data_IF_877358606100
#
_entry.id   IF_877358606100
#
_cell.length_a   1.000
_cell.length_b   1.000
_cell.length_c   1.000
_cell.angle_alpha   90.00
_cell.angle_beta   90.00
_cell.angle_gamma   90.00
#
_symmetry.space_group_name_H-M   'P 1'
#
loop_
_entity.id
_entity.type
_entity.pdbx_description
1 polymer ?
#
# COMPACT_ATOMS: atom_id res chain seq x y z
N UNK A 1 4.27 3.67 -1.35
CA UNK A 1 5.24 4.41 -1.08
C UNK A 1 5.41 5.13 0.33
N UNK A 2 4.27 5.81 0.64
CA UNK A 2 4.73 6.86 2.14
C UNK A 2 4.84 6.40 3.28
N UNK A 3 3.90 5.30 3.97
CA UNK A 3 4.39 5.00 5.01
C UNK A 3 4.95 3.51 5.54
N UNK A 4 4.98 3.07 4.39
CA UNK A 4 5.80 1.68 4.02
C UNK A 4 7.08 2.03 4.02
N UNK A 5 7.62 2.09 3.00
CA UNK A 5 8.98 2.94 2.65
C UNK A 5 9.44 3.57 2.97
N UNK A 6 8.46 5.18 2.74
CA UNK A 6 9.34 6.15 3.73
C UNK A 6 9.52 6.27 5.42
N UNK A 7 8.44 5.41 5.85
CA UNK A 7 8.40 5.59 7.67
C UNK A 7 9.20 4.00 7.69
N UNK A 8 8.54 3.21 7.39
CA UNK A 8 8.96 1.69 7.99
C UNK A 8 10.95 1.41 7.35
N UNK A 9 10.71 1.60 6.08
CA UNK A 9 12.31 0.98 5.46
C UNK A 9 13.89 2.13 5.65
N UNK A 10 13.20 3.48 5.56
CA UNK A 10 13.63 4.60 5.59
C UNK A 10 14.00 5.50 6.25
N UNK A 11 13.14 5.71 7.56
CA UNK A 11 12.44 6.42 8.84
C UNK A 11 12.71 7.95 8.17
N UNK A 12 12.15 8.09 7.29
CA UNK A 12 11.75 9.16 6.90
C UNK A 12 10.11 10.01 6.57
N UNK A 13 9.57 11.20 6.81
CA UNK A 13 7.85 11.18 6.27
C UNK A 13 7.55 11.02 5.45
N UNK A 14 6.29 10.37 5.26
CA UNK A 14 5.49 10.40 4.05
C UNK A 14 5.07 12.05 3.41
N UNK A 15 6.29 12.45 2.57
CA UNK A 15 5.76 13.94 2.16
C UNK A 15 6.43 13.88 0.66
N UNK A 16 6.31 12.60 0.10
CA UNK A 16 7.02 12.64 -1.02
C UNK A 16 8.03 12.54 -1.45
N UNK A 17 8.90 11.55 -0.26
CA UNK A 17 10.75 12.24 -0.38
C UNK A 17 11.12 10.77 -0.72
N UNK A 18 10.37 9.71 -1.37
CA UNK A 18 11.25 8.35 -1.39
C UNK A 18 10.82 8.27 -2.92
N UNK A 19 11.65 8.04 -3.85
CA UNK A 19 11.83 7.66 -5.15
C UNK A 19 11.66 6.47 -5.51
N UNK A 20 11.50 6.45 -7.00
CA UNK A 20 11.37 4.86 -7.75
C UNK A 20 12.12 3.68 -6.85
N UNK A 21 13.64 3.94 -7.08
CA UNK A 21 14.47 3.00 -6.63
C UNK A 21 14.41 2.35 -4.86
N UNK A 22 13.64 3.22 -3.75
CA UNK A 22 13.45 3.26 -3.22
C UNK A 22 12.38 1.97 -2.81
N UNK A 23 11.16 2.40 -3.65
CA UNK A 23 10.12 1.59 -3.68
C UNK A 23 10.47 0.18 -4.63
N UNK A 24 11.22 0.00 -5.22
CA UNK A 24 11.64 -0.77 -6.21
C UNK A 24 11.96 -2.04 -5.52
N UNK A 25 13.06 -1.47 -4.39
CA UNK A 25 14.31 -1.98 -3.19
C UNK A 25 12.61 -3.28 -2.49
N UNK A 26 11.73 -2.13 -1.63
CA UNK A 26 10.83 -2.94 -1.10
C UNK A 26 10.25 -4.16 -1.71
N UNK A 27 9.65 -3.32 -2.90
CA UNK A 27 8.73 -4.40 -4.01
C UNK A 27 9.52 -5.42 -4.38
N UNK A 28 10.92 -5.83 -4.91
CA UNK A 28 11.68 -6.88 -4.89
C UNK A 28 11.83 -7.59 -3.31
N UNK A 29 11.74 -7.38 -2.52
CA UNK A 29 12.09 -8.05 -1.30
C UNK A 29 11.10 -8.74 -0.89
N UNK A 30 9.88 -8.09 -0.59
CA UNK A 30 8.43 -8.13 -0.43
C UNK A 30 8.08 -9.74 -1.76
N UNK A 31 8.38 -9.09 -2.82
CA UNK A 31 8.01 -10.26 -3.82
C UNK A 31 8.71 -11.67 -3.65
N UNK A 32 9.87 -11.29 -3.78
CA UNK A 32 10.82 -12.36 -3.04
C UNK A 32 10.07 -13.85 -2.24
N UNK A 33 9.44 -13.40 -0.80
CA UNK A 33 8.95 -14.28 -0.25
C UNK A 33 7.40 -14.58 0.15
N UNK A 34 6.96 -14.04 -1.00
CA UNK A 34 5.57 -14.41 -1.36
C UNK A 34 5.02 -14.39 -2.41
N UNK A 35 3.83 -15.53 -2.99
CA UNK A 35 3.40 -15.25 -4.21
C UNK A 35 2.09 -14.22 -3.89
N UNK A 36 1.98 -14.27 -2.98
CA UNK A 36 0.39 -12.96 -2.77
C UNK A 36 0.70 -11.75 -4.17
N UNK A 37 -0.22 -11.49 -5.21
CA UNK A 37 0.08 -10.49 -5.94
C UNK A 37 -0.16 -8.70 -5.04
N UNK A 38 1.04 -8.18 -5.42
CA UNK A 38 1.40 -7.42 -4.39
C UNK A 38 1.01 -6.11 -5.35
N UNK A 39 -0.09 -4.37 -4.61
CA UNK A 39 -0.20 -3.39 -5.18
C UNK A 39 0.96 -2.49 -4.54
N UNK A 40 1.32 -1.93 -5.14
CA UNK A 40 2.21 -0.49 -4.84
C UNK A 40 1.26 0.58 -5.15
N UNK A 41 1.58 1.27 -3.98
CA UNK A 41 1.25 2.81 -3.76
C UNK A 41 2.86 3.54 -4.35
N UNK A 42 2.12 4.31 -5.96
CA UNK A 42 3.18 5.16 -6.61
C UNK A 42 3.48 6.19 -6.14
N UNK A 43 2.73 7.02 -5.09
CA UNK A 43 2.20 7.91 -4.84
C UNK A 43 1.97 8.75 -6.03
N UNK A 44 2.00 10.33 -7.04
CA UNK A 44 2.02 10.61 -7.88
C UNK A 44 2.62 10.16 -9.36
N UNK A 45 3.03 8.91 -9.08
CA UNK A 45 3.38 8.81 -10.44
C UNK A 45 5.68 8.45 -10.40
N UNK A 46 5.79 8.67 -9.25
CA UNK A 46 7.64 8.92 -8.91
C UNK A 46 8.00 9.59 -9.46
N UNK A 47 7.42 10.69 -10.44
CA UNK A 47 8.08 11.75 -11.02
C UNK A 47 6.94 12.68 -11.62
N UNK A 48 7.73 13.80 -12.34
CA UNK A 48 6.94 15.05 -12.87
C UNK A 48 6.32 14.76 -14.12
N UNK A 49 6.55 13.79 -15.10
CA UNK A 49 5.93 13.81 -16.34
C UNK A 49 5.89 12.58 -16.52
N UNK A 50 5.03 12.03 -17.52
CA UNK A 50 4.10 11.17 -17.97
C UNK A 50 5.15 10.19 -18.24
N UNK A 51 6.45 10.44 -18.98
CA UNK A 51 7.35 9.51 -19.02
C UNK A 51 8.14 8.87 -17.46
N UNK A 52 7.90 9.66 -16.60
CA UNK A 52 7.96 9.16 -15.71
C UNK A 52 7.30 7.95 -15.08
N UNK A 53 6.09 8.32 -15.09
CA UNK A 53 4.87 7.32 -15.09
C UNK A 53 4.77 6.42 -15.54
N UNK A 54 5.39 6.06 -16.83
CA UNK A 54 5.89 5.43 -17.90
C UNK A 54 6.75 3.81 -17.25
N UNK A 55 8.00 4.96 -16.75
CA UNK A 55 9.33 4.36 -16.56
C UNK A 55 9.13 3.32 -14.98
N UNK A 56 8.10 4.20 -14.20
CA UNK A 56 7.86 3.72 -12.73
C UNK A 56 6.57 2.57 -13.19
N UNK A 57 5.72 2.24 -14.01
CA UNK A 57 5.45 1.68 -14.52
C UNK A 57 5.95 -0.13 -14.69
N UNK A 58 6.93 0.33 -15.46
CA UNK A 58 7.57 -0.72 -16.14
C UNK A 58 8.78 -1.05 -15.14
N UNK A 59 9.33 -0.34 -14.17
CA UNK A 59 10.14 -0.82 -13.27
C UNK A 59 9.09 -1.66 -11.93
N UNK A 60 7.96 -1.11 -11.48
CA UNK A 60 7.38 -2.08 -10.88
C UNK A 60 6.96 -3.37 -11.15
N UNK A 61 6.83 -3.48 -12.45
CA UNK A 61 6.29 -5.07 -12.88
C UNK A 61 7.84 -5.91 -12.84
N UNK A 62 9.37 -4.83 -13.30
CA UNK A 62 10.24 -5.77 -13.33
C UNK A 62 10.48 -6.01 -11.98
N UNK A 63 10.21 -5.49 -10.94
CA UNK A 63 10.17 -5.24 -9.80
C UNK A 63 9.63 -6.77 -8.70
N UNK A 64 8.59 -7.34 -9.47
CA UNK A 64 7.24 -8.43 -9.46
C UNK A 64 6.37 -8.09 -8.51
N UNK A 65 5.49 -6.95 -9.08
CA UNK A 65 4.31 -5.63 -8.54
C UNK A 65 3.37 -6.54 -9.69
N UNK A 66 1.99 -6.41 -9.46
CA UNK A 66 1.08 -6.91 -9.79
C UNK A 66 -0.07 -5.79 -10.07
N UNK A 67 0.38 -5.12 -9.54
CA UNK A 67 -0.15 -3.38 -9.78
C UNK A 67 0.48 -2.58 -8.86
N UNK A 68 0.08 -1.00 -9.20
CA UNK A 68 0.38 -0.32 -8.78
C UNK A 68 -1.08 1.27 -8.82
N UNK A 69 -1.36 2.10 -7.63
CA UNK A 69 -2.01 3.30 -7.53
C UNK A 69 -1.34 3.90 -7.15
N UNK A 70 -1.92 5.19 -8.36
CA UNK A 70 -1.39 6.57 -8.57
C UNK A 70 -2.32 7.83 -8.20
N UNK A 71 -2.13 8.60 -7.55
CA UNK A 71 -3.13 9.59 -6.90
C UNK A 71 -2.90 10.85 -7.82
N UNK A 72 -3.96 12.14 -7.43
CA UNK A 72 -4.54 12.97 -8.40
C UNK A 72 -3.89 13.86 -7.74
N UNK A 73 -3.23 14.46 -6.52
CA UNK A 73 -2.77 14.98 -5.79
C UNK A 73 -1.47 16.11 -6.53
N UNK A 74 -1.06 16.99 -6.09
CA UNK A 74 0.19 18.08 -6.67
C UNK A 74 1.45 16.97 -6.31
N UNK A 75 2.87 17.10 -6.73
CA UNK A 75 3.20 16.34 -6.34
C UNK A 75 4.44 16.56 -5.07
N UNK A 76 3.87 18.18 -4.64
CA UNK A 76 4.34 18.05 -3.15
C UNK A 76 2.76 17.54 -1.88
N UNK A 77 2.72 16.08 -2.20
CA UNK A 77 1.45 15.65 -1.26
C UNK A 77 1.66 15.75 -0.10
N UNK A 78 0.31 15.25 0.40
CA UNK A 78 0.21 14.72 1.74
C UNK A 78 -0.66 13.66 1.97
N UNK A 79 -0.57 13.09 3.35
CA UNK A 79 -1.02 11.85 4.03
C UNK A 79 -2.59 12.06 3.14
N UNK A 80 -3.27 11.98 2.72
CA UNK A 80 -4.88 11.84 2.23
C UNK A 80 -5.57 12.01 3.33
N UNK A 81 -5.73 11.86 4.46
CA UNK A 81 -6.29 11.91 5.28
C UNK A 81 -5.87 13.50 6.18
N UNK A 82 -5.31 14.03 5.96
CA UNK A 82 -4.30 15.44 6.69
C UNK A 82 -5.32 16.33 5.65
N UNK A 83 -5.96 17.40 6.39
CA UNK A 83 -5.83 18.98 5.80
C UNK A 83 -4.92 19.42 4.93
N UNK A 84 -6.00 20.48 3.94
CA UNK A 84 -4.74 21.16 3.62
C UNK A 84 -4.17 20.34 1.64
N UNK A 85 -4.46 19.61 1.42
CA UNK A 85 -4.56 19.39 0.58
C UNK A 85 -4.94 19.74 -1.13
N UNK A 86 -4.16 20.02 -2.27
CA UNK A 86 -4.49 20.56 -3.22
C UNK A 86 -4.26 19.57 -4.06
N UNK A 87 -4.57 18.79 -5.61
CA UNK A 87 -5.05 17.97 -6.44
C UNK A 87 -5.00 18.86 -8.03
N UNK A 88 -4.28 17.95 -8.80
CA UNK A 88 -4.16 18.25 -10.27
C UNK A 88 -5.26 18.75 -10.79
N UNK A 89 -5.82 18.92 -12.15
CA UNK A 89 -6.61 19.33 -13.10
C UNK A 89 -7.10 17.84 -13.73
N UNK A 90 -8.98 17.66 -13.74
CA UNK A 90 -9.11 15.99 -14.41
C UNK A 90 -8.22 15.62 -15.05
N UNK A 91 -8.00 16.86 -16.30
CA UNK A 91 -7.13 16.41 -17.43
C UNK A 91 -5.97 15.88 -17.32
N UNK A 92 -5.30 16.34 -16.56
CA UNK A 92 -3.70 16.64 -16.08
C UNK A 92 -4.20 14.26 -15.26
N UNK A 93 -4.67 14.41 -14.27
CA UNK A 93 -5.04 12.74 -13.92
C UNK A 93 -5.30 12.05 -14.90
N UNK A 94 -6.22 12.29 -15.80
CA UNK A 94 -6.12 11.39 -17.12
C UNK A 94 -5.20 11.09 -18.04
N UNK A 95 -4.33 12.16 -17.90
CA UNK A 95 -3.09 11.80 -18.86
C UNK A 95 -2.53 10.80 -18.04
N UNK A 96 -2.15 11.06 -16.62
CA UNK A 96 -1.64 10.16 -15.76
C UNK A 96 -2.11 8.67 -15.45
N UNK A 97 -3.00 8.60 -15.66
CA UNK A 97 -3.92 6.92 -15.85
C UNK A 97 -3.36 6.48 -17.07
N UNK A 98 -3.79 7.63 -18.19
CA UNK A 98 -3.06 6.85 -19.64
C UNK A 98 -1.76 6.52 -20.03
N UNK A 99 -0.80 7.40 -19.52
CA UNK A 99 0.41 6.89 -19.70
C UNK A 99 0.95 5.72 -18.63
N UNK A 100 0.04 5.73 -17.61
CA UNK A 100 0.42 4.27 -16.62
C UNK A 100 -0.23 3.33 -17.25
N UNK A 101 -1.54 2.97 -18.33
CA UNK A 101 -2.31 2.21 -19.06
C UNK A 101 -1.31 1.60 -20.37
N UNK A 102 -0.82 2.87 -20.83
CA UNK A 102 -0.17 2.82 -22.36
C UNK A 102 1.37 1.53 -21.59
N UNK A 103 1.57 1.77 -20.60
CA UNK A 103 2.58 1.48 -20.08
C UNK A 103 2.56 -0.45 -19.55
N UNK A 104 1.73 -0.69 -19.06
CA UNK A 104 1.24 -1.60 -18.51
C UNK A 104 1.50 -2.75 -19.39
N UNK A 105 1.58 -4.21 -19.00
CA UNK A 105 1.09 -5.29 -19.46
C UNK A 105 -0.46 -5.53 -19.49
N UNK A 106 -0.89 -6.72 -19.64
CA UNK A 106 -2.57 -7.16 -20.15
C UNK A 106 -2.79 -7.86 -18.04
N UNK A 107 -1.85 -8.21 -18.12
CA UNK A 107 -1.63 -8.64 -16.57
C UNK A 107 -1.70 -7.40 -15.09
N UNK A 108 -1.09 -6.46 -16.02
CA UNK A 108 -0.60 -5.51 -14.51
C UNK A 108 -1.61 -4.36 -14.14
N UNK A 109 -2.20 -4.32 -13.11
CA UNK A 109 -3.29 -3.56 -12.66
C UNK A 109 -3.03 -1.94 -12.55
N UNK A 110 -3.54 -1.10 -12.94
CA UNK A 110 -3.62 0.45 -12.99
C UNK A 110 -4.97 0.53 -11.76
N UNK A 111 -4.99 1.56 -10.91
CA UNK A 111 -5.27 1.59 -10.05
C UNK A 111 -5.58 3.25 -10.17
N UNK A 112 -6.78 3.96 -9.84
CA UNK A 112 -6.56 5.54 -9.35
C UNK A 112 -7.09 5.82 -8.68
N UNK A 113 -6.15 6.58 -7.96
CA UNK A 113 -6.67 7.40 -6.76
C UNK A 113 -7.26 8.84 -6.85
N UNK A 114 -8.51 9.01 -5.94
CA UNK A 114 -8.46 10.23 -5.93
C UNK A 114 -8.78 10.75 -4.34
N UNK A 115 -8.29 12.27 -4.42
CA UNK A 115 -8.65 12.74 -3.20
C UNK A 115 -9.16 14.07 -2.88
N UNK A 116 -10.51 14.09 -4.75
CA UNK A 116 -10.97 15.38 -4.82
C UNK A 116 -12.33 14.98 -3.86
N UNK A 117 -12.73 14.00 -2.86
CA UNK A 117 -13.94 14.49 -2.29
C UNK A 117 -13.54 15.27 -0.92
N UNK A 118 -12.48 15.60 -0.78
CA UNK A 118 -12.21 16.74 0.60
C UNK A 118 -12.14 18.13 -0.42
N UNK A 119 -11.97 18.32 -1.82
CA UNK A 119 -12.01 19.61 -2.60
C UNK A 119 -13.09 20.25 -3.43
N UNK A 120 -13.79 18.79 -4.34
CA UNK A 120 -14.56 19.46 -5.19
C UNK A 120 -15.83 18.39 -4.60
N UNK A 121 -16.18 17.62 -3.32
CA UNK A 121 -16.74 17.04 -2.90
C UNK A 121 -17.42 15.65 -3.69
N UNK A 122 -18.19 14.74 -3.26
CA UNK A 122 -18.60 13.39 -3.42
C UNK A 122 -18.85 13.45 -5.25
N UNK A 123 -19.96 14.08 -5.81
CA UNK A 123 -19.41 14.22 -7.24
C UNK A 123 -18.71 14.45 -8.24
N UNK A 124 -17.58 15.17 -7.81
CA UNK A 124 -16.53 16.15 -8.39
C UNK A 124 -15.63 14.56 -8.15
N UNK A 125 -15.74 14.00 -7.28
CA UNK A 125 -14.56 12.58 -6.99
C UNK A 125 -15.06 11.73 -8.12
N UNK A 126 -16.48 11.50 -8.44
CA UNK A 126 -17.44 10.43 -9.03
C UNK A 126 -16.96 10.75 -10.52
N UNK A 127 -16.90 12.21 -11.24
CA UNK A 127 -16.20 12.54 -12.21
C UNK A 127 -14.95 12.04 -12.59
N UNK A 128 -14.15 12.46 -11.71
CA UNK A 128 -13.07 12.09 -11.70
C UNK A 128 -12.37 10.66 -11.91
N UNK A 129 -13.19 9.92 -11.43
CA UNK A 129 -12.69 8.40 -11.35
C UNK A 129 -13.40 7.95 -12.53
N UNK A 130 -14.74 7.95 -13.00
CA UNK A 130 -15.16 7.57 -14.26
C UNK A 130 -14.25 8.00 -15.36
N UNK A 131 -13.63 9.39 -15.75
CA UNK A 131 -12.75 10.05 -16.57
C UNK A 131 -11.55 8.93 -16.48
N UNK A 132 -10.87 8.72 -15.13
CA UNK A 132 -9.96 7.64 -15.02
C UNK A 132 -9.89 6.57 -15.66
N UNK A 133 -11.12 5.61 -15.29
CA UNK A 133 -11.64 4.82 -15.76
C UNK A 133 -11.80 4.16 -17.53
N UNK A 134 -12.66 5.33 -18.28
CA UNK A 134 -12.19 5.97 -19.38
C UNK A 134 -10.89 5.60 -19.94
N UNK A 135 -9.80 6.26 -19.01
CA UNK A 135 -8.27 6.28 -19.60
C UNK A 135 -7.88 5.33 -19.69
N UNK A 136 -8.59 4.29 -18.80
CA UNK A 136 -7.70 2.67 -18.36
C UNK A 136 -7.67 2.48 -17.51
N UNK A 137 -7.85 3.25 -15.90
CA UNK A 137 -8.28 2.61 -14.75
C UNK A 137 -8.98 1.36 -14.79
N UNK A 138 -8.30 0.47 -13.96
CA UNK A 138 -8.94 -0.66 -13.81
C UNK A 138 -9.64 -1.25 -12.08
N UNK A 139 -8.98 0.29 -11.29
CA UNK A 139 -9.94 0.09 -10.24
C UNK A 139 -9.83 1.50 -9.71
N UNK A 140 -10.55 1.57 -8.80
CA UNK A 140 -10.40 2.95 -8.20
C UNK A 140 -10.39 3.01 -6.92
N UNK A 141 -9.92 3.97 -6.06
CA UNK A 141 -8.95 4.53 -4.59
C UNK A 141 -9.94 5.77 -3.97
N UNK A 142 -11.16 5.77 -4.00
CA UNK A 142 -11.54 7.34 -3.51
C UNK A 142 -11.22 7.52 -1.83
N UNK A 143 -10.22 8.33 -1.66
CA UNK A 143 -9.87 8.74 -0.69
C UNK A 143 -10.78 9.63 0.34
N UNK A 144 -10.79 9.31 1.61
CA UNK A 144 -11.42 9.45 2.66
C UNK A 144 -12.53 9.74 2.99
N UNK A 145 -13.57 8.86 2.21
CA UNK A 145 -14.78 8.75 2.24
C UNK A 145 -15.14 8.71 3.90
N UNK A 146 -15.95 9.18 3.98
CA UNK A 146 -16.78 9.18 5.68
C UNK A 146 -17.90 7.87 6.08
N UNK A 147 -18.83 7.56 5.01
CA UNK A 147 -20.66 7.11 4.75
C UNK A 147 -20.01 6.15 3.81
N UNK A 148 -20.88 4.95 4.44
CA UNK A 148 -21.49 3.87 3.60
C UNK A 148 -22.07 4.29 2.43
N UNK A 149 -22.96 4.96 2.40
CA UNK A 149 -23.65 5.99 1.23
C UNK A 149 -23.04 6.49 -0.03
N UNK A 150 -21.82 6.74 0.55
CA UNK A 150 -20.80 7.56 -0.40
C UNK A 150 -20.10 6.41 -1.68
N UNK A 151 -19.24 5.35 -0.37
CA UNK A 151 -19.16 4.32 -1.22
C UNK A 151 -19.71 3.65 -1.76
N UNK A 152 -21.17 3.48 -1.77
CA UNK A 152 -22.32 2.54 -2.53
C UNK A 152 -22.64 3.65 -4.28
N UNK A 153 -22.51 4.83 -4.18
CA UNK A 153 -22.80 5.83 -4.88
C UNK A 153 -21.57 5.83 -5.99
N UNK A 154 -20.44 6.03 -4.99
CA UNK A 154 -19.31 5.44 -6.07
C UNK A 154 -19.17 4.12 -7.06
N UNK A 155 -19.19 2.87 -6.24
CA UNK A 155 -18.90 1.77 -7.05
C UNK A 155 -19.76 1.80 -7.98
N UNK A 156 -21.29 2.13 -7.61
CA UNK A 156 -22.07 2.24 -8.21
C UNK A 156 -21.70 3.19 -9.91
N UNK A 157 -21.06 4.31 -10.15
CA UNK A 157 -20.79 5.04 -10.59
C UNK A 157 -19.72 4.45 -11.63
N UNK A 158 -19.03 4.31 -11.04
CA UNK A 158 -17.29 3.73 -11.71
C UNK A 158 -17.36 2.26 -12.47
N UNK A 159 -18.23 1.41 -11.98
CA UNK A 159 -18.54 0.35 -12.63
C UNK A 159 -16.70 -0.93 -12.78
N UNK A 160 -16.07 -0.63 -11.74
CA UNK A 160 -15.14 -1.04 -11.76
C UNK A 160 -14.75 -1.62 -9.97
N UNK A 161 -13.99 -2.07 -9.58
CA UNK A 161 -13.70 -2.14 -8.65
C UNK A 161 -13.14 -1.28 -7.42
N UNK A 162 -13.58 -0.89 -6.63
CA UNK A 162 -13.43 0.16 -5.37
C UNK A 162 -12.65 -0.06 -4.08
N UNK A 163 -11.39 0.34 -3.72
CA UNK A 163 -10.76 0.32 -2.74
C UNK A 163 -11.21 1.03 -1.93
N UNK A 164 -11.90 0.79 -0.43
CA UNK A 164 -11.86 1.42 0.45
C UNK A 164 -10.70 1.20 1.55
N UNK A 165 -10.41 2.15 2.32
CA UNK A 165 -9.00 2.58 3.21
C UNK A 165 -9.68 2.77 3.98
N UNK A 166 -9.26 1.93 5.20
CA UNK A 166 -10.04 2.01 6.97
C UNK A 166 -8.27 2.07 7.49
N UNK A 167 -7.83 3.18 7.36
CA UNK A 167 -6.67 3.52 8.52
C UNK A 167 -7.19 3.73 10.20
N UNK A 168 -6.36 4.06 11.32
CA UNK A 168 -6.59 3.84 12.41
C UNK A 168 -6.34 5.80 12.29
N UNK A 169 -7.00 6.44 13.07
CA UNK A 169 -6.72 7.91 13.24
C UNK A 169 -7.11 8.84 12.08
N UNK A 170 -7.48 8.24 11.01
CA UNK A 170 -7.60 8.73 9.88
C UNK A 170 -9.02 9.12 10.04
N UNK A 171 -9.85 10.19 8.80
CA UNK A 171 -11.43 10.42 8.29
C UNK A 171 -12.21 9.75 8.45
N UNK A 172 -11.91 8.47 7.45
CA UNK A 172 -12.72 7.35 7.79
C UNK A 172 -13.35 6.58 8.68
N UNK A 173 -13.88 6.22 8.89
CA UNK A 173 -14.87 5.28 10.40
C UNK A 173 -14.10 4.39 9.64
N UNK A 174 -13.84 3.13 10.93
CA UNK A 174 -13.78 1.75 11.13
C UNK A 174 -14.35 0.64 10.46
N UNK A 175 -14.83 1.12 9.52
CA UNK A 175 -15.97 0.04 8.76
C UNK A 175 -16.07 -1.37 8.29
N UNK A 176 -16.60 -2.16 9.23
CA UNK A 176 -15.98 -4.08 8.88
C UNK A 176 -16.13 -3.99 7.17
N UNK A 177 -15.56 -5.20 7.15
CA UNK A 177 -16.09 -5.74 5.60
C UNK A 177 -16.67 -6.04 4.69
N UNK A 178 -17.23 -6.51 5.91
CA UNK A 178 -19.22 -6.98 5.63
C UNK A 178 -19.82 -5.67 5.07
N UNK A 179 -20.04 -4.80 5.77
CA UNK A 179 -20.15 -2.99 5.95
C UNK A 179 -20.28 -2.76 3.98
N UNK A 180 -19.09 -2.73 4.02
CA UNK A 180 -18.26 -2.55 3.11
C UNK A 180 -18.41 -3.09 1.76
N UNK A 181 -18.27 -4.93 1.70
CA UNK A 181 -18.89 -5.66 0.69
C UNK A 181 -20.70 -5.50 0.38
N UNK A 182 -21.30 -5.21 1.31
CA UNK A 182 -22.48 -4.95 1.26
C UNK A 182 -23.20 -3.90 0.46
N UNK A 183 -22.25 -2.52 0.30
CA UNK A 183 -22.11 -1.02 -0.21
C UNK A 183 -21.41 -1.30 -1.54
N UNK A 184 -20.70 -2.22 -1.98
CA UNK A 184 -20.14 -2.36 -3.44
C UNK A 184 -18.32 -2.70 -3.59
N UNK A 185 -18.17 -2.15 -2.57
CA UNK A 185 -16.80 -1.87 -2.04
C UNK A 185 -16.19 -3.54 -2.34
N UNK A 186 -15.11 -3.58 -3.06
CA UNK A 186 -14.26 -4.83 -3.58
C UNK A 186 -13.02 -5.48 -3.18
N UNK A 187 -12.48 -3.98 -2.30
CA UNK A 187 -10.64 -4.37 -1.72
C UNK A 187 -10.90 -3.37 -0.20
N UNK A 188 -10.34 -3.77 0.72
CA UNK A 188 -10.83 -3.25 1.57
C UNK A 188 -8.61 -3.06 1.90
N UNK A 189 -8.28 -2.04 2.48
CA UNK A 189 -6.82 -1.71 2.74
C UNK A 189 -7.01 -0.85 4.16
N UNK A 190 -6.43 -1.93 4.81
CA UNK A 190 -5.58 -1.75 6.17
C UNK A 190 -4.15 -1.00 6.22
N UNK A 191 -4.16 -0.02 6.19
CA UNK A 191 -2.48 0.51 5.61
C UNK A 191 -1.95 0.85 7.24
N UNK A 192 -0.75 0.67 7.42
CA UNK A 192 0.16 0.04 8.63
C UNK A 192 -0.89 -0.23 9.96
N UNK A 193 -1.31 -0.80 10.06
CA UNK A 193 -2.52 -0.98 11.34
C UNK A 193 -1.09 -2.10 11.93
N UNK A 194 -0.97 -3.25 11.32
CA UNK A 194 0.13 -4.04 11.93
C UNK A 194 1.45 -3.47 12.06
N UNK A 195 2.22 -2.56 11.49
CA UNK A 195 3.38 -1.62 11.70
C UNK A 195 2.66 -0.84 12.74
N UNK A 196 1.81 -0.08 13.31
CA UNK A 196 1.87 0.95 14.25
C UNK A 196 2.06 -0.06 15.51
N UNK A 197 1.00 -1.46 15.42
CA UNK A 197 0.74 -2.32 16.62
C UNK A 197 2.15 -2.55 17.16
N UNK A 198 3.13 -3.10 15.98
CA UNK A 198 4.51 -3.07 16.02
C UNK A 198 5.66 -2.55 16.36
N UNK A 199 5.13 -1.23 16.11
CA UNK A 199 6.27 -0.25 16.39
C UNK A 199 5.45 0.14 18.22
N UNK A 200 4.53 -0.08 18.62
CA UNK A 200 4.14 0.04 19.91
C UNK A 200 4.70 -1.05 21.01
N UNK A 201 4.90 -2.04 20.38
CA UNK A 201 5.05 -2.96 21.15
C UNK A 201 6.96 -2.66 21.27
N UNK A 202 7.36 -2.49 19.70
CA UNK A 202 9.02 -2.23 20.36
C UNK A 202 9.35 -1.32 21.01
N UNK A 203 8.48 -0.09 20.87
CA UNK A 203 8.72 1.52 22.49
C UNK A 203 8.33 0.30 23.73
N UNK A 204 7.46 -0.35 24.04
CA UNK A 204 7.03 -0.63 25.53
C UNK A 204 8.30 -1.89 26.03
N UNK A 205 8.84 -2.55 24.72
CA UNK A 205 10.25 -3.57 25.02
C UNK A 205 11.50 -2.15 25.28
N UNK A 206 11.87 -1.51 24.66
CA UNK A 206 12.99 -0.35 25.14
C UNK A 206 12.57 0.44 26.64
N UNK A 207 11.02 0.76 26.73
CA UNK A 207 10.67 1.37 27.71
C UNK A 207 11.58 0.09 29.05
N UNK A 208 10.57 -0.44 29.18
CA UNK A 208 11.24 -1.90 30.24
C UNK A 208 12.40 -2.08 30.36
N UNK A 209 13.17 -2.13 29.11
CA UNK A 209 14.93 -2.36 28.99
C UNK A 209 15.54 -1.55 30.01
N UNK A 210 15.16 0.20 29.24
CA UNK A 210 15.20 1.43 29.79
C UNK A 210 14.98 1.32 31.37
N UNK A 211 14.11 1.32 31.90
CA UNK A 211 13.47 1.39 33.15
C UNK A 211 14.04 0.25 33.84
N UNK A 212 14.07 -1.15 33.85
CA UNK A 212 13.79 -2.27 34.43
C UNK A 212 14.89 -2.82 34.75
N UNK A 213 15.87 -2.59 33.51
CA UNK A 213 16.75 -3.31 33.38
C UNK A 213 16.87 -4.59 32.31
N UNK A 214 15.61 -4.93 32.40
CA UNK A 214 14.96 -6.47 31.85
C UNK A 214 14.04 -6.22 31.13
N UNK A 215 13.89 -7.21 29.92
CA UNK A 215 12.69 -7.01 29.09
C UNK A 215 11.64 -8.29 30.09
N UNK A 216 12.15 -8.72 31.06
CA UNK A 216 11.39 -10.06 31.27
C UNK A 216 9.35 -9.71 31.57
N UNK A 217 9.26 -8.31 32.30
CA UNK A 217 7.58 -8.07 32.38
C UNK A 217 7.19 -7.85 31.07
N UNK A 218 7.59 -8.12 29.40
CA UNK A 218 6.83 -7.87 28.59
C UNK A 218 7.14 -8.68 27.67
N UNK A 219 7.77 -10.32 28.18
CA UNK A 219 8.00 -11.13 27.12
C UNK A 219 6.19 -11.55 26.68
N UNK A 220 5.46 -11.64 27.19
CA UNK A 220 4.05 -11.76 26.51
C UNK A 220 3.51 -11.72 25.39
N UNK A 221 3.76 -10.19 25.15
CA UNK A 221 3.62 -9.38 23.74
C UNK A 221 4.83 -9.76 22.84
N UNK A 222 5.71 -10.46 23.18
CA UNK A 222 6.77 -10.63 22.03
C UNK A 222 6.45 -11.68 21.46
N UNK A 223 6.40 -12.06 19.95
CA UNK A 223 6.58 -13.14 19.24
C UNK A 223 7.25 -14.15 19.67
N UNK A 224 7.11 -15.55 19.32
CA UNK A 224 8.41 -16.56 19.87
C UNK A 224 9.09 -16.73 19.16
N UNK A 225 10.19 -17.56 18.89
CA UNK A 225 11.24 -18.09 18.64
C UNK A 225 10.46 -18.82 17.66
N UNK A 226 9.84 -20.14 18.11
CA UNK A 226 9.15 -20.74 16.91
C UNK A 226 7.99 -20.46 16.05
N UNK A 227 7.51 -19.73 16.68
CA UNK A 227 5.94 -18.63 15.18
C UNK A 227 7.28 -18.07 14.67
N UNK A 228 8.02 -17.42 15.03
CA UNK A 228 9.18 -16.70 13.63
C UNK A 228 9.51 -17.73 12.76
N UNK A 229 10.04 -19.22 13.51
CA UNK A 229 10.61 -20.14 12.43
C UNK A 229 9.79 -21.04 11.28
N UNK A 230 8.09 -20.92 12.09
CA UNK A 230 7.38 -21.43 11.23
C UNK A 230 7.09 -20.45 9.91
N UNK A 231 6.75 -19.38 10.14
CA UNK A 231 6.65 -17.86 8.89
C UNK A 231 7.98 -18.06 8.28
N UNK A 232 8.91 -18.55 8.76
CA UNK A 232 10.34 -18.75 8.25
C UNK A 232 10.58 -20.01 7.10
N UNK A 233 9.94 -20.78 7.68
CA UNK A 233 10.18 -22.33 6.82
C UNK A 233 11.64 -23.25 7.22
N UNK A 234 12.09 -22.15 8.67
CA UNK A 234 13.60 -22.69 9.60
C UNK A 234 13.70 -24.15 9.25
N UNK A 235 12.59 -25.03 9.73
CA UNK A 235 13.16 -26.36 10.29
C UNK A 235 13.34 -27.42 8.48
N UNK A 236 12.72 -26.49 7.78
CA UNK A 236 13.44 -27.35 6.23
C UNK A 236 14.49 -26.97 6.08
N UNK A 237 15.19 -25.96 6.01
CA UNK A 237 16.70 -25.90 5.98
C UNK A 237 17.61 -26.43 7.46
N UNK A 238 17.20 -26.75 8.17
CA UNK A 238 18.21 -27.74 9.45
C UNK A 238 18.11 -28.81 9.00
N UNK A 239 17.03 -29.76 8.26
CA UNK A 239 16.53 -30.76 7.96
C UNK A 239 17.75 -31.29 6.63
N UNK A 240 17.65 -30.27 5.60
CA UNK A 240 18.49 -30.31 4.32
C UNK A 240 19.68 -30.49 4.96
N UNK A 241 20.16 -29.68 5.90
CA UNK A 241 21.75 -29.37 6.42
C UNK A 241 22.09 -30.69 7.17
N UNK A 242 21.19 -31.41 8.05
CA UNK A 242 21.32 -32.36 8.38
C UNK A 242 21.69 -33.45 7.73
N UNK A 243 20.92 -33.70 6.94
CA UNK A 243 20.94 -34.88 5.33
C UNK A 243 22.11 -34.53 4.48
N UNK A 244 22.22 -33.40 4.47
CA UNK A 244 24.00 -33.01 3.66
C UNK A 244 24.73 -33.91 4.66
N UNK A 245 25.34 -33.47 6.21
CA UNK A 245 25.99 -33.46 6.95
C UNK A 245 26.19 -35.38 7.02
N UNK A 246 24.88 -36.00 7.20
CA UNK A 246 24.45 -37.43 6.84
C UNK A 246 25.27 -38.29 5.98
N UNK A 247 24.96 -37.77 4.56
CA UNK A 247 25.52 -38.05 3.30
C UNK A 247 27.22 -38.07 3.53
N UNK A 248 27.56 -37.01 4.09
CA UNK A 248 28.87 -36.88 3.84
C UNK A 248 29.91 -37.30 4.58
N UNK A 249 29.55 -37.99 5.75
CA UNK A 249 30.26 -39.38 6.77
C UNK A 249 30.67 -40.31 6.49
N UNK A 250 30.52 -40.84 5.31
CA UNK A 250 30.59 -42.13 4.71
C UNK A 250 31.85 -42.28 4.24
N UNK A 251 33.06 -41.29 4.30
CA UNK A 251 34.29 -41.23 3.78
C UNK A 251 35.79 -41.76 4.36
#
# INVERSE_FOLDING_TARGET
SGGGVAAGSLGLPDLGISNLHDVCEDVRRITYVTQAPLLVDADTGLGPSAFNIERTVRELMRAGAAGCHIEDQVQAKRCGHRPGKAIVSKAEMVDRVKAAADAARDDFVIMARTDALAVEGLQGAIDRACACVEAGADMIFPEAMTELAQYQQFAQAVGVPVLANITEFGATPLFTTQELGAVGVGLVLYPLSAFRAMNQAALKVYEAIRHDGTQQGVVDIMQTRNDLYDYLGYHAFEQKLDALFSAGGED
#
